data_IF_664854634506
#
_entry.id   IF_664854634506
#
_cell.length_a   1.000
_cell.length_b   1.000
_cell.length_c   1.000
_cell.angle_alpha   90.00
_cell.angle_beta   90.00
_cell.angle_gamma   90.00
#
_symmetry.space_group_name_H-M   'P 1'
#
loop_
_entity.id
_entity.type
_entity.pdbx_description
1 polymer ?
#
# COMPACT_ATOMS: atom_id res chain seq x y z
N UNK A 1 -20.70 -5.12 -5.11
CA UNK A 1 -21.63 -5.76 -3.79
C UNK A 1 -22.07 -7.50 -4.62
N UNK A 2 -22.28 -8.43 -4.01
CA UNK A 2 -22.38 -10.25 -4.57
C UNK A 2 -23.52 -10.56 -3.61
N UNK A 3 -24.04 -11.66 -4.13
CA UNK A 3 -25.28 -12.21 -3.70
C UNK A 3 -24.88 -13.21 -2.56
N UNK A 4 -25.16 -13.72 -1.83
CA UNK A 4 -24.73 -15.33 -1.10
C UNK A 4 -24.20 -16.30 -2.10
N UNK A 5 -23.04 -17.10 -0.87
CA UNK A 5 -22.77 -18.54 -2.21
C UNK A 5 -22.27 -18.62 -3.04
N UNK A 6 -22.07 -18.86 -4.38
CA UNK A 6 -21.81 -18.77 -5.53
C UNK A 6 -21.45 -17.06 -6.38
N UNK A 7 -22.04 -16.28 -5.77
CA UNK A 7 -21.56 -14.65 -6.17
C UNK A 7 -20.84 -14.23 -4.79
N UNK A 8 -20.68 -14.53 -3.53
CA UNK A 8 -19.41 -14.17 -3.09
C UNK A 8 -18.57 -14.57 -3.50
N UNK A 9 -18.36 -15.87 -3.87
CA UNK A 9 -16.99 -16.61 -3.71
C UNK A 9 -16.71 -16.01 -5.27
N UNK A 10 -17.31 -15.90 -6.06
CA UNK A 10 -16.91 -15.57 -7.40
C UNK A 10 -15.88 -13.76 -7.26
N UNK A 11 -15.71 -13.28 -6.05
CA UNK A 11 -15.54 -12.31 -5.60
C UNK A 11 -14.21 -12.11 -5.27
N UNK A 12 -13.64 -13.76 -4.90
CA UNK A 12 -12.21 -14.19 -3.59
C UNK A 12 -11.07 -13.69 -4.96
N UNK A 13 -10.97 -13.64 -5.83
CA UNK A 13 -9.89 -13.78 -6.98
C UNK A 13 -9.74 -11.87 -6.84
N UNK A 14 -10.86 -11.41 -7.27
CA UNK A 14 -10.76 -9.66 -7.28
C UNK A 14 -10.10 -9.25 -6.00
N UNK A 15 -10.80 -9.52 -4.81
CA UNK A 15 -10.31 -9.04 -3.28
C UNK A 15 -9.05 -9.62 -2.75
N UNK A 16 -8.52 -10.55 -3.64
CA UNK A 16 -7.16 -10.58 -2.97
C UNK A 16 -6.18 -9.88 -4.29
N UNK A 17 -6.53 -9.71 -5.02
CA UNK A 17 -5.93 -8.65 -6.05
C UNK A 17 -5.90 -7.66 -5.70
N UNK A 18 -6.78 -6.81 -4.93
CA UNK A 18 -7.14 -6.01 -3.94
C UNK A 18 -6.60 -5.47 -2.96
N UNK A 19 -6.32 -6.69 -1.80
CA UNK A 19 -5.52 -7.01 -0.99
C UNK A 19 -3.64 -7.15 -1.17
N UNK A 20 -3.11 -7.53 -2.40
CA UNK A 20 -1.61 -7.70 -3.08
C UNK A 20 -1.45 -5.91 -3.72
N UNK A 21 -2.27 -5.52 -4.39
CA UNK A 21 -2.34 -4.12 -4.80
C UNK A 21 -2.91 -2.92 -3.91
N UNK A 22 -2.49 -3.18 -2.62
CA UNK A 22 -3.54 -2.35 -1.60
C UNK A 22 -4.38 -1.44 -2.07
N UNK A 23 -5.31 -2.26 -2.41
CA UNK A 23 -6.73 -0.97 -3.16
C UNK A 23 -7.57 -0.93 -2.39
N UNK A 24 -8.26 -0.03 -1.80
CA UNK A 24 -9.49 0.53 -0.67
C UNK A 24 -10.02 -0.59 -1.29
N UNK A 25 -10.75 -1.28 -0.98
CA UNK A 25 -12.34 -1.69 -1.81
C UNK A 25 -12.86 -2.24 -0.56
N UNK A 26 -14.33 -2.05 0.02
CA UNK A 26 -15.40 -2.05 0.72
C UNK A 26 -16.45 -3.42 -0.29
N UNK A 27 -16.23 -4.35 0.06
CA UNK A 27 -17.10 -5.62 -0.71
C UNK A 27 -18.21 -6.20 0.38
N UNK A 28 -19.59 -5.83 -0.20
CA UNK A 28 -20.69 -6.17 0.62
C UNK A 28 -21.65 -7.68 -0.32
N UNK A 29 -21.48 -8.79 0.83
CA UNK A 29 -22.26 -9.87 0.22
C UNK A 29 -23.62 -10.07 0.58
N UNK A 30 -23.86 -10.48 0.54
CA UNK A 30 -25.48 -11.47 1.25
C UNK A 30 -25.11 -12.76 1.55
N UNK A 31 -25.89 -12.43 2.89
CA UNK A 31 -26.16 -14.19 3.86
C UNK A 31 -27.09 -14.38 3.65
N UNK A 32 -27.08 -15.89 3.46
CA UNK A 32 -28.74 -16.75 4.44
C UNK A 32 -29.29 -16.64 5.55
N UNK A 33 -30.41 -16.62 5.71
CA UNK A 33 -30.55 -16.04 7.44
C UNK A 33 -30.13 -16.30 8.47
N UNK A 34 -29.79 -15.86 9.38
CA UNK A 34 -28.90 -15.86 10.66
C UNK A 34 -29.16 -17.57 10.92
N UNK A 35 -30.72 -17.41 11.61
CA UNK A 35 -31.13 -19.05 12.03
C UNK A 35 -30.56 -19.97 10.73
N UNK A 36 -30.25 -19.89 9.41
CA UNK A 36 -29.92 -20.88 8.36
C UNK A 36 -28.04 -21.00 8.73
N UNK A 37 -27.24 -20.54 9.20
CA UNK A 37 -26.35 -20.80 9.09
C UNK A 37 -25.57 -22.16 9.84
N UNK A 38 -24.79 -22.58 9.36
CA UNK A 38 -24.57 -24.10 9.67
C UNK A 38 -25.28 -24.98 9.65
N UNK A 39 -25.66 -24.87 9.04
CA UNK A 39 -27.21 -25.83 8.49
C UNK A 39 -27.06 -26.63 7.15
N UNK A 40 -26.33 -26.27 5.92
CA UNK A 40 -26.09 -26.43 5.24
C UNK A 40 -26.93 -26.07 3.64
N UNK A 41 -27.55 -24.65 4.13
CA UNK A 41 -28.82 -24.02 3.21
C UNK A 41 -28.39 -23.71 2.26
N UNK A 42 -29.01 -23.97 0.94
CA UNK A 42 -29.05 -23.29 -0.37
C UNK A 42 -28.46 -22.11 -0.23
N UNK A 43 -27.00 -22.54 -1.26
CA UNK A 43 -26.28 -21.30 -1.26
C UNK A 43 -26.07 -20.68 0.18
N UNK A 44 -25.50 -21.23 0.96
CA UNK A 44 -25.02 -20.60 2.37
C UNK A 44 -23.28 -20.75 1.97
N UNK A 45 -22.70 -20.42 2.08
CA UNK A 45 -20.85 -20.45 2.21
C UNK A 45 -20.25 -19.19 3.20
N UNK A 46 -19.34 -20.08 3.79
CA UNK A 46 -18.46 -18.95 5.31
C UNK A 46 -17.67 -18.51 4.03
N UNK A 47 -17.94 -17.19 4.11
CA UNK A 47 -17.58 -15.55 3.06
C UNK A 47 -16.40 -15.40 3.83
N UNK A 48 -16.77 -15.20 5.40
CA UNK A 48 -15.65 -14.68 6.35
C UNK A 48 -14.32 -15.65 6.16
N UNK A 49 -14.71 -16.66 6.22
CA UNK A 49 -13.63 -17.65 6.32
C UNK A 49 -12.97 -17.57 4.99
N UNK A 50 -13.68 -18.15 4.06
CA UNK A 50 -12.64 -17.85 2.92
C UNK A 50 -11.85 -16.64 2.43
N UNK A 51 -12.57 -15.29 2.86
CA UNK A 51 -11.98 -13.99 2.67
C UNK A 51 -10.66 -13.77 3.72
N UNK A 52 -10.79 -13.95 5.11
CA UNK A 52 -9.80 -14.06 6.03
C UNK A 52 -8.62 -13.98 5.70
N UNK A 53 -7.99 -14.78 5.25
CA UNK A 53 -6.29 -14.63 4.37
C UNK A 53 -6.02 -13.31 3.67
N UNK A 54 -7.43 -12.71 2.91
CA UNK A 54 -7.20 -11.72 1.23
C UNK A 54 -7.89 -11.07 1.97
N UNK A 55 -8.17 -10.01 3.14
CA UNK A 55 -8.71 -8.78 3.71
C UNK A 55 -8.14 -8.37 4.85
N UNK A 56 -8.12 -6.99 5.13
CA UNK A 56 -7.67 -6.36 5.51
C UNK A 56 -8.31 -6.94 7.26
N UNK A 57 -9.80 -6.55 6.97
CA UNK A 57 -10.62 -7.28 7.75
C UNK A 57 -12.25 -7.36 7.42
N UNK A 58 -13.11 -8.23 8.21
CA UNK A 58 -14.27 -8.92 7.65
C UNK A 58 -15.45 -8.96 8.46
N UNK A 59 -16.62 -8.80 8.41
CA UNK A 59 -17.45 -9.04 9.51
C UNK A 59 -18.77 -10.06 8.65
N UNK A 60 -19.36 -10.71 9.70
CA UNK A 60 -20.50 -10.93 9.49
C UNK A 60 -21.75 -10.26 10.39
N UNK A 61 -22.53 -9.62 9.74
CA UNK A 61 -23.23 -8.89 10.63
C UNK A 61 -25.00 -9.46 10.32
N UNK A 62 -25.13 -10.15 11.39
CA UNK A 62 -26.61 -10.73 11.62
C UNK A 62 -27.73 -9.91 12.56
N UNK A 63 -27.26 -8.74 12.46
CA UNK A 63 -28.50 -7.74 12.97
C UNK A 63 -28.56 -6.55 12.48
N UNK A 64 -29.63 -5.95 12.03
CA UNK A 64 -30.02 -4.82 11.32
C UNK A 64 -29.23 -3.49 12.08
N UNK A 65 -29.09 -3.35 12.85
CA UNK A 65 -28.58 -2.20 13.89
C UNK A 65 -27.14 -2.31 13.65
N UNK A 66 -26.50 -3.37 13.39
CA UNK A 66 -24.91 -3.37 13.34
C UNK A 66 -24.96 -2.88 12.07
N UNK A 67 -25.53 -2.41 10.74
CA UNK A 67 -25.29 -2.65 9.57
C UNK A 67 -24.12 -1.26 9.43
N UNK A 68 -25.24 -0.35 10.07
CA UNK A 68 -24.09 1.07 9.89
C UNK A 68 -23.04 1.25 10.63
N UNK A 69 -22.70 0.76 11.52
CA UNK A 69 -21.20 0.69 12.35
C UNK A 69 -20.32 -0.01 11.67
N UNK A 70 -21.13 -1.26 11.02
CA UNK A 70 -19.73 -2.21 10.14
C UNK A 70 -19.19 -1.59 9.17
N UNK A 71 -20.25 -0.70 8.27
CA UNK A 71 -19.93 -0.25 6.94
C UNK A 71 -19.11 0.97 7.25
N UNK A 72 -19.33 1.85 8.03
CA UNK A 72 -18.26 2.94 9.01
C UNK A 72 -17.26 2.57 8.63
N UNK A 73 -16.79 1.45 10.00
CA UNK A 73 -15.82 0.68 10.29
C UNK A 73 -14.82 -0.03 9.02
N UNK A 74 -15.42 -0.07 8.21
CA UNK A 74 -14.93 -0.55 6.95
C UNK A 74 -14.53 -0.34 5.84
N UNK A 75 -14.94 1.42 5.48
CA UNK A 75 -14.53 1.90 5.07
C UNK A 75 -13.41 2.78 5.57
N UNK A 76 -13.00 2.85 6.96
CA UNK A 76 -12.28 3.32 7.70
C UNK A 76 -10.90 2.53 7.63
N UNK A 77 -11.09 1.68 7.60
CA UNK A 77 -10.52 0.24 8.05
C UNK A 77 -9.67 -0.13 6.26
N UNK A 78 -10.49 -0.03 5.32
CA UNK A 78 -10.17 0.24 3.86
C UNK A 78 -8.97 1.08 3.57
N UNK A 79 -9.20 1.95 4.14
CA UNK A 79 -8.64 3.38 3.34
C UNK A 79 -7.33 3.96 4.66
N UNK A 80 -7.76 3.44 6.19
CA UNK A 80 -6.10 3.87 6.85
C UNK A 80 -5.00 2.62 6.80
N UNK A 81 -3.70 3.25 7.33
CA UNK A 81 -2.65 2.34 7.06
C UNK A 81 -2.46 2.08 5.48
N UNK A 82 -1.75 0.79 5.52
CA UNK A 82 -1.65 0.36 3.93
C UNK A 82 -3.06 0.09 3.30
N UNK A 83 -3.62 0.27 3.01
CA UNK A 83 -5.02 0.63 2.06
C UNK A 83 -4.90 -1.09 1.51
N UNK A 84 -6.27 -1.16 1.88
CA UNK A 84 -6.93 -2.98 0.66
C UNK A 84 -8.33 -3.11 1.21
N UNK A 85 -8.60 -4.27 0.87
CA UNK A 85 -9.82 -4.55 0.89
C UNK A 85 -10.43 -4.88 2.06
N UNK A 86 -11.96 -4.71 2.42
CA UNK A 86 -12.94 -5.19 3.81
C UNK A 86 -13.96 -5.62 3.01
N UNK A 87 -14.62 -7.06 3.71
CA UNK A 87 -15.78 -7.60 3.62
C UNK A 87 -16.47 -7.32 4.54
N UNK A 88 -17.82 -6.85 4.30
CA UNK A 88 -19.14 -7.19 5.18
C UNK A 88 -20.00 -8.29 4.00
N UNK A 89 -20.34 -9.34 5.38
CA UNK A 89 -21.54 -10.01 5.08
C UNK A 89 -22.30 -9.97 5.66
N UNK A 90 -24.03 -10.21 5.02
CA UNK A 90 -24.94 -9.01 5.56
C UNK A 90 -26.15 -10.46 5.54
N UNK A 91 -26.39 -10.86 6.81
CA UNK A 91 -27.36 -11.83 6.92
C UNK A 91 -28.97 -11.35 5.60
N UNK A 92 -29.59 -12.43 5.79
CA UNK A 92 -30.98 -12.11 4.72
C UNK A 92 -31.90 -10.65 5.78
N UNK A 93 -32.32 -11.32 6.90
CA UNK A 93 -32.78 -11.06 8.27
C UNK A 93 -32.15 -9.27 8.60
N UNK A 94 -31.08 -9.46 8.63
CA UNK A 94 -30.29 -8.51 8.95
C UNK A 94 -31.32 -6.94 7.87
N UNK A 95 -30.81 -7.17 6.36
CA UNK A 95 -31.22 -7.05 5.78
C UNK A 95 -33.06 -6.66 5.37
N UNK A 96 -33.77 -7.56 5.97
CA UNK A 96 -34.82 -6.91 5.92
C UNK A 96 -35.46 -6.35 7.05
N UNK A 97 -34.87 -6.08 8.57
CA UNK A 97 -34.95 -5.34 9.25
C UNK A 97 -35.33 -3.79 9.15
N UNK A 98 -35.83 -3.43 10.56
CA UNK A 98 -36.43 -1.99 10.11
C UNK A 98 -35.85 -1.51 11.60
N UNK A 99 -35.41 -0.22 11.42
CA UNK A 99 -34.58 0.90 12.42
C UNK A 99 -34.78 1.97 12.28
N UNK A 100 -34.78 2.34 13.41
CA UNK A 100 -34.79 4.08 13.66
C UNK A 100 -33.44 4.24 13.05
N UNK A 101 -33.04 5.05 12.21
CA UNK A 101 -31.63 5.24 11.79
C UNK A 101 -31.35 7.02 12.68
N UNK A 102 -29.84 7.02 13.23
CA UNK A 102 -29.71 8.48 13.67
C UNK A 102 -28.40 8.23 13.41
N UNK A 103 -27.50 9.13 11.95
CA UNK A 103 -26.32 9.01 11.37
C UNK A 103 -25.24 9.41 12.64
N UNK A 104 -23.96 8.42 12.73
CA UNK A 104 -22.98 8.58 13.72
C UNK A 104 -22.15 9.34 13.37
N UNK A 105 -21.40 10.88 13.81
CA UNK A 105 -20.21 11.01 12.64
C UNK A 105 -19.21 11.35 13.34
N UNK A 106 -19.45 11.04 14.63
CA UNK A 106 -17.95 10.58 15.55
C UNK A 106 -16.96 10.18 14.82
N UNK A 107 -16.00 10.19 15.12
CA UNK A 107 -14.79 9.26 14.94
C UNK A 107 -14.68 8.25 14.76
N UNK A 108 -14.60 6.99 14.12
CA UNK A 108 -14.35 6.05 14.26
C UNK A 108 -12.99 5.34 14.96
N UNK A 109 -12.87 4.87 16.03
CA UNK A 109 -12.39 4.35 16.99
C UNK A 109 -12.56 3.05 17.12
N UNK A 110 -11.43 2.35 16.94
CA UNK A 110 -11.19 0.79 16.49
C UNK A 110 -9.74 0.34 17.65
N UNK A 111 -10.78 -0.50 18.79
CA UNK A 111 -9.04 -0.94 19.76
C UNK A 111 -8.37 -1.75 19.26
N UNK A 112 -6.81 -1.38 19.62
CA UNK A 112 -5.94 -1.59 19.12
C UNK A 112 -5.61 -1.94 17.97
N UNK A 113 -6.06 -1.19 16.77
CA UNK A 113 -6.20 -0.20 15.69
C UNK A 113 -4.96 1.12 15.55
N UNK A 114 -3.79 1.18 14.94
CA UNK A 114 -3.11 2.60 15.46
C UNK A 114 -2.58 2.20 13.69
N UNK A 115 -3.57 2.75 12.72
CA UNK A 115 -2.63 3.17 11.47
C UNK A 115 -1.42 4.13 11.55
N UNK A 116 -1.87 4.90 11.99
CA UNK A 116 -0.74 6.33 12.19
C UNK A 116 0.61 5.99 12.71
N UNK A 117 1.36 5.32 12.13
CA UNK A 117 2.61 5.12 12.22
C UNK A 117 3.69 6.08 11.91
N UNK A 118 4.97 6.78 12.88
CA UNK A 118 5.32 7.65 12.88
C UNK A 118 6.75 7.28 13.01
N UNK A 119 7.63 7.30 11.95
CA UNK A 119 9.24 7.13 12.00
C UNK A 119 9.74 8.04 13.17
N UNK A 120 10.83 7.20 13.27
CA UNK A 120 12.08 7.50 14.69
C UNK A 120 13.20 8.65 14.56
N UNK A 121 13.28 9.26 14.83
CA UNK A 121 13.75 10.51 14.62
C UNK A 121 15.25 10.44 14.28
N UNK A 122 15.84 9.02 14.72
CA UNK A 122 17.53 8.40 14.37
C UNK A 122 17.19 7.99 13.25
N UNK A 123 16.15 7.48 12.13
CA UNK A 123 15.97 6.94 11.10
C UNK A 123 16.34 7.85 9.98
N UNK A 124 15.71 9.57 10.41
CA UNK A 124 15.86 10.50 9.51
C UNK A 124 16.80 10.94 9.38
N UNK A 125 17.90 11.08 10.40
CA UNK A 125 19.48 11.37 10.88
C UNK A 125 20.05 10.71 9.76
N UNK A 126 19.93 9.38 9.66
CA UNK A 126 20.62 8.36 9.14
C UNK A 126 20.69 8.10 7.78
N UNK A 127 19.12 8.27 7.18
CA UNK A 127 18.30 8.52 5.88
C UNK A 127 19.22 9.79 5.43
N UNK A 128 19.45 10.81 5.66
CA UNK A 128 19.61 12.34 5.35
C UNK A 128 21.44 11.88 5.10
N UNK A 129 22.26 11.50 5.84
CA UNK A 129 23.49 10.84 5.94
C UNK A 129 23.79 10.16 4.51
N UNK A 130 23.17 9.23 4.29
CA UNK A 130 22.77 8.27 2.78
C UNK A 130 22.77 9.07 1.86
N UNK A 131 21.50 10.00 1.50
CA UNK A 131 21.13 10.83 0.40
C UNK A 131 21.95 12.00 0.04
N UNK A 132 22.90 12.86 1.12
CA UNK A 132 23.56 13.72 1.31
C UNK A 132 24.97 12.82 0.83
N UNK A 133 25.50 12.12 1.06
CA UNK A 133 27.07 11.35 0.88
C UNK A 133 26.76 10.57 -0.67
N UNK A 134 25.17 10.14 -1.60
CA UNK A 134 25.54 9.77 -2.63
C UNK A 134 25.95 10.01 -4.04
N UNK A 135 26.39 9.31 -4.85
CA UNK A 135 26.93 10.04 -6.02
C UNK A 135 26.16 9.33 -7.26
N UNK A 136 25.28 8.14 -6.93
CA UNK A 136 24.60 7.57 -7.85
C UNK A 136 23.12 7.06 -7.65
N UNK A 137 22.85 8.04 -6.90
CA UNK A 137 21.10 7.28 -5.85
C UNK A 137 20.48 7.17 -7.68
N UNK A 138 19.10 6.72 -7.10
CA UNK A 138 18.02 5.91 -7.69
C UNK A 138 16.66 5.99 -7.03
N UNK A 139 15.43 6.60 -7.05
CA UNK A 139 14.32 6.46 -6.58
C UNK A 139 13.63 5.55 -7.10
N UNK A 140 13.02 4.99 -6.32
CA UNK A 140 12.50 3.60 -6.77
C UNK A 140 10.80 4.09 -6.55
N UNK A 141 10.21 4.61 -6.96
CA UNK A 141 8.95 4.71 -7.01
C UNK A 141 7.87 3.80 -7.41
N UNK A 142 7.09 3.09 -5.87
CA UNK A 142 5.92 2.64 -6.06
C UNK A 142 4.46 2.91 -5.94
N UNK A 143 3.99 2.45 -5.96
CA UNK A 143 1.99 2.24 -5.93
C UNK A 143 2.08 3.49 -4.64
N UNK A 144 2.61 3.27 -3.20
CA UNK A 144 2.72 4.40 -2.28
C UNK A 144 2.64 5.51 -2.62
N UNK A 145 3.42 5.82 -3.96
CA UNK A 145 3.34 7.66 -4.23
C UNK A 145 2.44 8.30 -4.36
N UNK A 146 1.32 7.31 -5.54
CA UNK A 146 0.37 7.88 -5.87
C UNK A 146 -1.06 7.82 -4.99
N UNK A 147 -1.19 6.72 -3.57
CA UNK A 147 -1.63 6.38 -2.90
C UNK A 147 -1.59 7.65 -1.47
N UNK A 148 -0.89 7.71 -1.13
CA UNK A 148 -0.32 8.64 -0.42
C UNK A 148 -0.09 10.30 -0.56
N UNK A 149 -0.85 10.32 -2.36
CA UNK A 149 -0.82 11.52 -2.86
C UNK A 149 0.57 12.80 -2.74
N UNK A 150 1.79 11.53 -3.05
CA UNK A 150 3.58 12.20 -2.82
C UNK A 150 3.66 12.82 -4.41
N UNK A 151 3.30 12.73 -5.19
CA UNK A 151 3.75 12.76 -6.51
C UNK A 151 4.84 14.32 -6.41
N UNK A 152 4.21 15.21 -6.17
CA UNK A 152 4.48 16.87 -5.97
C UNK A 152 5.38 16.86 -5.64
N UNK A 153 5.49 15.79 -4.16
CA UNK A 153 6.90 15.87 -3.26
C UNK A 153 7.97 15.21 -3.61
N UNK A 154 7.75 13.80 -3.96
CA UNK A 154 8.46 12.94 -4.51
C UNK A 154 9.29 13.84 -5.97
N UNK A 155 8.72 14.63 -6.56
CA UNK A 155 9.06 15.60 -7.72
C UNK A 155 10.29 16.71 -7.41
N UNK A 156 9.55 17.40 -6.05
CA UNK A 156 10.70 18.48 -5.36
C UNK A 156 11.58 17.92 -5.07
N UNK A 157 11.78 16.80 -4.22
CA UNK A 157 12.55 15.68 -4.14
C UNK A 157 13.92 15.44 -4.97
N UNK A 158 13.40 14.94 -6.35
CA UNK A 158 14.06 14.52 -7.12
C UNK A 158 14.76 15.88 -8.17
N UNK A 159 14.25 16.66 -8.34
CA UNK A 159 14.75 17.72 -8.59
C UNK A 159 16.04 18.24 -8.02
N UNK A 160 15.33 18.62 -6.16
CA UNK A 160 16.59 19.14 -5.61
C UNK A 160 17.86 18.80 -5.35
N UNK A 161 17.73 17.03 -5.37
CA UNK A 161 18.80 16.25 -5.40
C UNK A 161 19.24 15.52 -6.49
N UNK A 162 18.87 15.51 -7.63
CA UNK A 162 19.22 15.64 -9.11
C UNK A 162 18.91 13.90 -9.03
N UNK A 163 17.88 13.47 -8.43
CA UNK A 163 17.83 11.84 -8.44
C UNK A 163 17.12 11.35 -9.33
N UNK A 164 17.05 10.86 -10.08
CA UNK A 164 16.82 9.89 -11.77
C UNK A 164 15.47 8.80 -10.62
N UNK A 165 14.56 8.84 -11.22
CA UNK A 165 13.38 8.09 -11.00
C UNK A 165 12.92 6.90 -11.68
N UNK A 166 13.11 5.59 -11.34
CA UNK A 166 12.16 4.66 -11.63
C UNK A 166 11.09 4.11 -11.05
N UNK A 167 10.10 3.83 -11.89
CA UNK A 167 8.72 3.38 -11.68
C UNK A 167 8.31 1.62 -11.78
N UNK A 168 7.48 1.69 -10.31
CA UNK A 168 7.19 -0.30 -10.32
C UNK A 168 6.13 0.20 -11.48
N UNK A 169 5.43 -0.93 -11.83
CA UNK A 169 4.08 -0.97 -12.93
C UNK A 169 3.39 -0.25 -12.25
N UNK A 170 2.58 -0.30 -10.61
CA UNK A 170 1.56 0.06 -10.06
C UNK A 170 2.45 1.41 -9.67
N UNK A 171 3.09 2.17 -9.53
CA UNK A 171 3.88 3.24 -9.55
C UNK A 171 3.80 4.28 -11.08
N UNK A 172 3.43 3.34 -11.69
CA UNK A 172 3.43 4.48 -13.39
C UNK A 172 2.15 5.45 -12.81
N UNK A 173 2.66 6.38 -13.10
CA UNK A 173 1.84 8.57 -12.94
C UNK A 173 2.34 9.03 -11.58
N UNK A 174 3.23 8.16 -10.92
CA UNK A 174 3.83 8.91 -9.45
C UNK A 174 4.75 9.79 -10.05
N UNK A 175 5.29 9.68 -11.05
CA UNK A 175 6.28 10.98 -11.53
C UNK A 175 5.94 11.30 -13.05
N UNK A 176 6.28 12.42 -13.37
CA UNK A 176 5.64 13.18 -14.81
C UNK A 176 6.79 11.87 -15.98
N UNK A 177 6.10 11.82 -16.46
CA UNK A 177 6.66 11.20 -17.87
C UNK A 177 7.61 11.83 -18.85
N UNK A 178 7.01 13.28 -19.42
CA UNK A 178 8.10 13.81 -19.81
C UNK A 178 9.57 14.86 -19.07
N UNK A 179 9.23 14.49 -17.79
CA UNK A 179 10.59 14.77 -16.39
C UNK A 179 12.01 14.26 -17.20
N UNK A 180 12.91 15.23 -17.51
CA UNK A 180 13.99 14.34 -17.43
C UNK A 180 14.86 13.33 -16.57
N UNK A 181 14.95 13.63 -15.24
CA UNK A 181 14.76 12.78 -14.46
C UNK A 181 14.03 11.43 -14.43
N UNK A 182 13.19 11.25 -15.48
CA UNK A 182 12.29 9.97 -15.54
C UNK A 182 12.87 8.68 -16.26
N UNK A 183 13.13 8.06 -15.37
CA UNK A 183 14.06 6.53 -16.45
C UNK A 183 12.63 5.76 -17.18
N UNK A 184 11.59 5.80 -16.39
CA UNK A 184 10.64 4.73 -16.68
C UNK A 184 10.49 3.84 -16.04
N UNK A 185 10.07 2.58 -16.26
CA UNK A 185 9.71 1.44 -15.98
C UNK A 185 10.66 0.69 -15.11
N UNK A 186 11.03 -0.12 -14.38
CA UNK A 186 11.60 -1.54 -13.80
C UNK A 186 11.33 -2.52 -13.53
N UNK A 187 12.29 -3.39 -13.72
CA UNK A 187 11.50 -4.49 -13.32
C UNK A 187 11.54 -5.85 -14.09
N UNK A 188 11.36 -6.91 -14.12
CA UNK A 188 10.93 -7.93 -15.23
C UNK A 188 10.37 -7.36 -17.03
N UNK A 189 9.80 -6.53 -16.89
CA UNK A 189 9.49 -5.91 -18.25
C UNK A 189 9.74 -4.88 -18.22
N UNK A 190 10.44 -4.19 -17.17
CA UNK A 190 10.94 -2.65 -17.19
C UNK A 190 12.06 -2.89 -18.58
N UNK A 191 12.36 -1.18 -18.72
CA UNK A 191 13.39 -1.30 -19.66
C UNK A 191 14.81 -1.69 -19.17
N UNK A 192 15.68 -1.93 -20.03
CA UNK A 192 16.38 -2.66 -19.82
C UNK A 192 17.74 -0.74 -19.18
N UNK A 193 18.04 -0.22 -19.67
CA UNK A 193 18.86 0.62 -18.79
C UNK A 193 18.33 1.35 -17.46
N UNK A 194 17.05 1.53 -17.49
CA UNK A 194 16.70 1.48 -16.06
C UNK A 194 16.75 0.44 -14.91
N UNK A 195 16.93 -1.10 -15.23
CA UNK A 195 17.47 -2.29 -14.50
C UNK A 195 18.99 -1.78 -14.46
N UNK A 196 19.55 -1.64 -15.61
CA UNK A 196 21.37 -1.45 -15.06
C UNK A 196 21.52 0.19 -14.57
N UNK A 197 20.74 1.03 -14.49
CA UNK A 197 21.33 1.99 -13.62
C UNK A 197 20.25 1.53 -12.27
N UNK A 198 19.57 0.87 -11.94
CA UNK A 198 19.07 -0.21 -10.70
C UNK A 198 20.61 -0.72 -9.65
N UNK A 199 20.91 -1.52 -11.04
CA UNK A 199 21.97 -1.74 -10.86
C UNK A 199 23.50 -1.38 -10.17
N UNK A 200 24.02 0.04 -11.17
CA UNK A 200 24.85 0.49 -11.09
C UNK A 200 24.96 1.80 -9.64
N UNK A 201 23.67 1.80 -9.48
CA UNK A 201 23.73 2.85 -7.92
C UNK A 201 24.58 2.71 -6.89
N UNK A 202 24.68 3.34 -5.90
CA UNK A 202 25.19 3.24 -4.83
C UNK A 202 24.08 3.85 -4.08
N UNK A 203 23.11 4.56 -4.47
CA UNK A 203 21.85 3.66 -3.02
C UNK A 203 20.61 4.37 -3.72
N UNK A 204 20.00 3.39 -3.15
CA UNK A 204 18.26 3.35 -3.72
C UNK A 204 17.34 3.77 -2.49
N UNK A 205 16.54 4.77 -3.48
CA UNK A 205 15.34 5.37 -2.26
C UNK A 205 14.06 4.99 -2.84
N UNK A 206 13.99 3.60 -2.07
CA UNK A 206 12.51 3.01 -2.15
C UNK A 206 10.94 3.62 -1.65
N UNK A 207 10.31 3.92 -2.51
CA UNK A 207 8.98 5.10 -1.97
C UNK A 207 7.86 4.12 -2.24
N UNK A 208 6.84 3.75 -1.12
CA UNK A 208 6.02 3.08 -1.27
C UNK A 208 6.10 1.98 -2.24
N UNK A 209 7.02 0.81 -2.02
CA UNK A 209 7.18 -0.46 -2.82
C UNK A 209 7.84 -1.58 -1.96
N UNK A 210 6.96 -2.69 -2.57
CA UNK A 210 7.49 -3.85 -2.22
C UNK A 210 8.26 -5.07 -2.17
N UNK A 211 9.42 -4.41 -2.98
CA UNK A 211 10.35 -5.31 -3.50
C UNK A 211 10.11 -6.54 -4.32
N UNK A 212 9.31 -6.83 -4.71
CA UNK A 212 8.16 -8.03 -4.74
C UNK A 212 9.21 -9.18 -6.44
N UNK A 213 9.16 -10.21 -6.75
CA UNK A 213 10.18 -10.52 -7.51
C UNK A 213 9.92 -10.11 -8.84
N UNK A 214 8.79 -9.80 -9.39
CA UNK A 214 8.64 -8.88 -10.54
C UNK A 214 9.22 -7.66 -10.79
N UNK A 215 9.93 -6.79 -9.41
CA UNK A 215 10.58 -6.14 -9.60
C UNK A 215 12.34 -6.40 -9.06
N UNK A 216 12.65 -7.43 -8.22
CA UNK A 216 14.11 -7.52 -8.01
C UNK A 216 14.61 -8.58 -8.53
N UNK A 217 13.36 -9.17 -9.14
CA UNK A 217 14.14 -10.58 -9.99
C UNK A 217 14.64 -11.63 -8.69
N UNK A 218 16.15 -11.83 -9.10
CA UNK A 218 16.97 -12.36 -8.00
C UNK A 218 17.86 -11.57 -7.27
N UNK A 219 17.51 -11.93 -6.16
CA UNK A 219 17.13 -10.87 -4.71
C UNK A 219 18.55 -11.10 -4.21
N UNK A 220 19.29 -12.31 -4.56
CA UNK A 220 21.04 -12.25 -3.99
C UNK A 220 21.89 -11.07 -5.14
N UNK A 221 21.32 -11.17 -5.70
CA UNK A 221 21.80 -10.46 -6.90
C UNK A 221 21.44 -8.60 -7.68
N UNK A 222 20.50 -8.08 -6.95
CA UNK A 222 19.44 -7.19 -7.11
C UNK A 222 19.72 -6.12 -6.08
N UNK A 223 20.96 -5.27 -7.00
CA UNK A 223 21.66 -3.99 -6.61
C UNK A 223 23.09 -4.00 -5.15
N UNK A 224 23.99 -4.92 -5.71
CA UNK A 224 24.85 -5.67 -4.41
C UNK A 224 25.37 -4.27 -4.06
N UNK A 225 25.76 -3.29 -4.76
CA UNK A 225 26.43 -2.21 -4.51
C UNK A 225 25.68 -0.75 -3.85
N UNK A 226 24.57 -1.51 -3.95
CA UNK A 226 23.82 -0.16 -3.23
C UNK A 226 23.10 0.20 -1.61
N UNK A 227 23.24 0.95 -0.77
CA UNK A 227 22.76 1.08 0.30
C UNK A 227 21.38 1.29 -0.10
N UNK A 228 20.46 1.03 0.86
CA UNK A 228 19.03 0.95 0.55
C UNK A 228 18.35 1.86 1.79
N UNK A 229 17.32 3.10 1.03
CA UNK A 229 16.33 3.39 2.13
C UNK A 229 14.89 2.68 1.86
N UNK A 230 14.07 2.30 2.55
CA UNK A 230 12.95 2.29 2.27
C UNK A 230 11.76 2.66 3.43
N UNK A 231 11.31 3.55 2.62
CA UNK A 231 10.06 3.91 3.31
C UNK A 231 8.44 3.70 2.83
N UNK A 232 7.92 3.17 3.75
CA UNK A 232 6.85 2.37 3.53
C UNK A 232 5.64 2.25 5.01
N UNK A 233 4.07 2.50 4.84
CA UNK A 233 3.51 2.91 5.67
C UNK A 233 3.51 1.53 6.06
N UNK A 234 3.87 -0.14 5.94
CA UNK A 234 3.84 -1.18 6.18
C UNK A 234 4.44 -1.59 6.96
N UNK A 235 4.86 -1.52 8.04
CA UNK A 235 5.89 -2.38 9.25
C UNK A 235 6.75 -3.81 8.31
N UNK A 236 5.68 -4.75 8.15
CA UNK A 236 5.92 -5.68 7.70
C UNK A 236 6.75 -5.66 6.16
N UNK A 237 6.62 -4.99 5.71
CA UNK A 237 7.71 -4.25 4.05
C UNK A 237 9.08 -4.25 4.37
N UNK A 238 9.55 -3.71 5.27
CA UNK A 238 10.79 -3.46 5.85
C UNK A 238 11.52 -4.49 6.06
N UNK A 239 12.43 -4.72 5.19
CA UNK A 239 13.52 -5.93 5.72
C UNK A 239 13.12 -7.13 5.29
N UNK A 240 11.21 -7.63 4.29
CA UNK A 240 10.78 -8.28 4.06
C UNK A 240 11.63 -9.39 3.03
N UNK A 241 11.73 -8.72 1.42
CA UNK A 241 12.41 -9.58 1.17
C UNK A 241 13.89 -9.29 1.09
N UNK A 242 13.90 -7.84 0.79
CA UNK A 242 15.70 -7.34 0.49
C UNK A 242 15.64 -6.22 1.87
N UNK A 243 17.37 -6.77 2.18
CA UNK A 243 17.33 -5.88 3.77
C UNK A 243 17.87 -4.80 3.15
N UNK A 244 17.70 -3.87 4.09
CA UNK A 244 17.75 -2.44 4.00
C UNK A 244 18.62 -1.84 4.92
N UNK A 245 19.36 -0.29 4.57
CA UNK A 245 20.30 0.11 5.53
C UNK A 245 19.25 0.90 6.58
N UNK A 246 18.60 1.70 6.01
CA UNK A 246 17.19 2.18 6.77
C UNK A 246 15.78 1.94 6.33
N UNK A 247 15.48 1.83 7.14
CA UNK A 247 13.75 1.60 7.40
C UNK A 247 12.70 2.58 7.67
N UNK A 248 11.92 3.80 7.24
CA UNK A 248 11.10 4.51 7.90
C UNK A 248 9.75 3.82 7.49
N UNK A 249 8.87 3.68 8.75
CA UNK A 249 7.57 3.75 8.58
C UNK A 249 6.62 4.72 9.30
N UNK A 250 6.28 5.10 7.80
CA UNK A 250 4.94 6.07 8.14
C UNK A 250 4.40 6.29 6.59
N UNK A 251 3.90 7.39 6.57
CA UNK A 251 3.11 7.92 5.27
C UNK A 251 3.85 8.36 4.51
N UNK A 252 4.13 7.84 3.04
CA UNK A 252 5.51 8.73 2.38
C UNK A 252 5.66 10.27 2.16
N UNK A 253 4.27 10.82 2.21
CA UNK A 253 3.91 12.51 1.83
C UNK A 253 4.53 13.05 3.14
N UNK A 254 4.21 12.95 4.24
CA UNK A 254 4.36 12.83 5.14
C UNK A 254 6.06 13.26 5.81
N UNK A 255 6.36 12.06 5.44
CA UNK A 255 7.94 11.67 5.51
C UNK A 255 9.05 12.45 4.58
N UNK A 256 8.54 12.04 3.58
CA UNK A 256 9.34 13.26 2.52
C UNK A 256 9.01 14.47 2.23
N UNK A 257 8.03 15.39 3.20
CA UNK A 257 7.97 16.80 3.33
C UNK A 257 8.65 17.19 4.48
N UNK A 258 8.96 16.48 5.66
CA UNK A 258 9.64 15.93 6.71
C UNK A 258 11.44 16.39 5.75
N UNK A 259 11.80 15.37 5.19
CA UNK A 259 13.16 15.29 4.87
C UNK A 259 13.80 16.35 3.75
N UNK A 260 12.80 16.86 3.06
CA UNK A 260 13.06 17.66 1.86
C UNK A 260 13.56 19.04 1.95
N UNK A 261 13.06 19.87 3.14
CA UNK A 261 13.91 21.00 3.61
C UNK A 261 15.62 20.73 4.14
N UNK A 262 15.83 19.43 4.59
CA UNK A 262 17.18 18.78 5.28
C UNK A 262 17.91 18.29 4.59
N UNK A 263 17.49 17.66 2.98
CA UNK A 263 17.85 16.94 2.27
C UNK A 263 19.56 18.26 1.13
N UNK A 264 20.41 18.24 1.16
CA UNK A 264 21.11 19.35 0.50
C UNK A 264 21.05 19.13 -0.79
N UNK A 265 21.16 20.27 -1.81
CA UNK A 265 21.03 20.39 -3.30
C UNK A 265 22.29 19.33 -3.82
N UNK A 266 22.39 18.87 -4.58
CA UNK A 266 23.05 18.30 -5.79
C UNK A 266 23.30 18.28 -7.15
N UNK A 267 24.27 18.36 -7.80
CA UNK A 267 24.42 17.99 -9.12
C UNK A 267 24.69 16.76 -9.44
N UNK A 268 24.43 15.90 -10.46
CA UNK A 268 24.80 14.65 -10.53
C UNK A 268 25.10 14.66 -12.41
N UNK A 269 25.64 15.49 -13.12
CA UNK A 269 25.86 15.48 -14.56
C UNK A 269 26.48 14.35 -15.04
N UNK A 270 27.48 13.74 -14.00
CA UNK A 270 28.36 12.29 -14.49
C UNK A 270 27.24 10.92 -14.44
N UNK A 271 25.98 11.23 -13.66
CA UNK A 271 25.48 10.55 -13.40
C UNK A 271 24.30 10.24 -14.39
N UNK A 272 23.83 11.62 -14.62
CA UNK A 272 22.70 11.75 -15.41
C UNK A 272 22.95 11.51 -17.35
#
# INVERSE_FOLDING_TARGET
MATSGPGATNLVTGIATAMLDSSPIVCITGQVASSAIGSDAFQETDVTGVTLPITKHNYLVTRTEDIGPALREAFYIARSGRPGPVLVDITKDAQQGVIDWEPDDSPVRLPGYRPDLRAMPEEFERALELINTAERPVILAGHGVIMSNATDVVRRFAEKTQTPVAMTLLGIGGFPASHPLNLGMMGMHGEAWVNTAIQEADLLLAFGMRFDDRVTGNVRTYAPKARKIHIDIDPSEINKNVRVDVGIVGDLRDTLEELLPRVEPRERQEWL
#
